data_IF_895980918788
#
_entry.id   IF_895980918788
#
_cell.length_a   1.000
_cell.length_b   1.000
_cell.length_c   1.000
_cell.angle_alpha   90.00
_cell.angle_beta   90.00
_cell.angle_gamma   90.00
#
_symmetry.space_group_name_H-M   'P 1'
#
loop_
_entity.id
_entity.type
_entity.pdbx_description
1 polymer ?
#
# COMPACT_ATOMS: atom_id res chain seq x y z
N UNK A 1 17.40 -60.86 -45.63
CA UNK A 1 17.41 -59.52 -44.79
C UNK A 1 16.20 -58.16 -44.83
N UNK A 2 16.35 -58.01 -46.70
CA UNK A 2 15.38 -57.15 -47.00
C UNK A 2 13.94 -57.33 -46.45
N UNK A 3 13.35 -58.53 -46.33
CA UNK A 3 11.43 -58.99 -46.36
C UNK A 3 11.14 -58.19 -45.10
N UNK A 4 12.18 -58.57 -44.33
CA UNK A 4 11.85 -57.86 -42.48
C UNK A 4 12.28 -56.94 -41.99
N UNK A 5 12.43 -56.10 -42.68
CA UNK A 5 12.58 -54.44 -42.64
C UNK A 5 11.50 -53.81 -43.09
N UNK A 6 10.38 -54.36 -44.36
CA UNK A 6 9.28 -54.07 -44.72
C UNK A 6 8.07 -54.18 -43.98
N UNK A 7 8.07 -55.21 -43.42
CA UNK A 7 7.30 -55.56 -42.26
C UNK A 7 7.15 -54.96 -41.09
N UNK A 8 8.14 -54.61 -40.74
CA UNK A 8 8.64 -53.40 -39.90
C UNK A 8 8.14 -51.93 -39.71
N UNK A 9 8.43 -51.36 -40.93
CA UNK A 9 7.99 -50.60 -41.21
C UNK A 9 6.43 -50.62 -41.99
N UNK A 10 5.98 -51.20 -42.45
CA UNK A 10 4.33 -51.23 -42.34
C UNK A 10 3.39 -51.46 -41.57
N UNK A 11 3.92 -52.15 -40.44
CA UNK A 11 3.15 -52.01 -39.11
C UNK A 11 3.62 -51.01 -38.59
N UNK A 12 4.63 -50.25 -38.43
CA UNK A 12 4.74 -48.75 -37.81
C UNK A 12 3.94 -47.78 -38.49
N UNK A 13 3.85 -48.28 -39.80
CA UNK A 13 2.59 -47.19 -40.55
C UNK A 13 1.07 -47.55 -40.07
N UNK A 14 0.45 -48.53 -40.30
CA UNK A 14 -0.13 -48.97 -39.63
C UNK A 14 -0.68 -48.37 -38.37
N UNK A 15 0.04 -48.24 -37.40
CA UNK A 15 -0.15 -48.02 -36.25
C UNK A 15 -0.35 -46.04 -35.84
N UNK A 16 0.42 -45.75 -36.83
CA UNK A 16 0.22 -43.88 -37.07
C UNK A 16 -0.80 -43.89 -37.13
N UNK A 17 -1.66 -44.62 -38.58
CA UNK A 17 -2.93 -44.05 -39.16
C UNK A 17 -3.87 -44.56 -38.12
N UNK A 18 -3.94 -45.65 -37.10
CA UNK A 18 -4.71 -46.04 -36.09
C UNK A 18 -4.80 -44.56 -35.01
N UNK A 19 -4.13 -43.94 -34.71
CA UNK A 19 -3.92 -42.95 -33.74
C UNK A 19 -4.86 -41.62 -34.56
N UNK A 20 -4.81 -41.47 -35.47
CA UNK A 20 -5.11 -40.14 -36.02
C UNK A 20 -6.53 -39.66 -36.08
N UNK A 21 -7.26 -40.94 -36.56
CA UNK A 21 -8.65 -41.21 -36.63
C UNK A 21 -10.03 -40.87 -35.04
N UNK A 22 -9.54 -39.91 -34.49
CA UNK A 22 -10.13 -39.55 -33.45
C UNK A 22 -10.19 -38.03 -32.51
N UNK A 23 -10.39 -37.11 -33.81
CA UNK A 23 -10.19 -35.61 -33.48
C UNK A 23 -11.95 -35.42 -33.59
N UNK A 24 -13.12 -36.38 -32.72
CA UNK A 24 -14.08 -35.54 -33.00
C UNK A 24 -14.31 -34.67 -32.76
N UNK A 25 -14.08 -33.46 -33.73
CA UNK A 25 -14.71 -31.99 -33.68
C UNK A 25 -16.19 -32.04 -32.24
N UNK A 26 -16.30 -31.60 -31.09
CA UNK A 26 -17.17 -31.19 -30.33
C UNK A 26 -17.62 -29.84 -30.98
N UNK A 27 -19.25 -30.38 -31.73
CA UNK A 27 -20.16 -29.26 -32.47
C UNK A 27 -20.62 -28.77 -30.56
N UNK A 28 -20.43 -27.62 -30.39
CA UNK A 28 -20.93 -26.86 -29.07
C UNK A 28 -22.27 -26.45 -29.26
N UNK A 29 -23.14 -26.61 -29.94
CA UNK A 29 -24.23 -25.76 -29.51
C UNK A 29 -24.26 -24.56 -28.15
N UNK A 30 -24.09 -23.59 -28.91
CA UNK A 30 -23.88 -22.45 -28.36
C UNK A 30 -25.14 -21.54 -28.55
N UNK A 31 -25.84 -21.40 -26.89
CA UNK A 31 -27.42 -20.45 -27.56
C UNK A 31 -26.38 -19.08 -27.40
N UNK A 32 -27.17 -18.13 -27.89
CA UNK A 32 -26.85 -16.74 -27.44
C UNK A 32 -26.50 -16.15 -26.10
N UNK A 33 -27.04 -16.60 -25.28
CA UNK A 33 -27.42 -16.32 -23.88
C UNK A 33 -25.71 -17.12 -23.03
N UNK A 34 -25.55 -18.19 -23.59
CA UNK A 34 -24.36 -18.89 -22.72
C UNK A 34 -22.81 -18.07 -23.68
N UNK A 35 -23.53 -17.73 -24.78
CA UNK A 35 -22.15 -16.61 -25.38
C UNK A 35 -22.15 -15.95 -24.79
N UNK A 36 -23.13 -15.22 -24.29
CA UNK A 36 -23.29 -13.94 -23.17
C UNK A 36 -22.47 -14.22 -21.95
N UNK A 37 -22.67 -15.25 -21.16
CA UNK A 37 -22.34 -15.29 -19.99
C UNK A 37 -21.01 -16.17 -19.96
N UNK A 38 -20.79 -16.61 -21.33
CA UNK A 38 -19.15 -17.00 -21.31
C UNK A 38 -18.09 -15.86 -21.51
N UNK A 39 -18.82 -15.07 -22.31
CA UNK A 39 -17.78 -13.83 -22.74
C UNK A 39 -17.52 -12.96 -21.71
N UNK A 40 -18.69 -12.71 -20.83
CA UNK A 40 -18.50 -11.72 -19.48
C UNK A 40 -17.67 -12.40 -18.77
N UNK A 41 -18.00 -13.57 -18.53
CA UNK A 41 -17.13 -14.51 -16.98
C UNK A 41 -15.62 -14.71 -17.78
N UNK A 42 -15.28 -14.53 -18.80
CA UNK A 42 -13.76 -15.14 -19.36
C UNK A 42 -13.03 -14.14 -20.36
N UNK A 43 -13.68 -12.67 -20.73
CA UNK A 43 -13.40 -11.57 -21.10
C UNK A 43 -12.22 -11.06 -19.94
N UNK A 44 -10.66 -10.89 -20.82
CA UNK A 44 -9.82 -10.52 -20.34
C UNK A 44 -9.60 -9.06 -19.41
N UNK A 45 -10.13 -8.56 -20.91
CA UNK A 45 -10.36 -6.94 -20.85
C UNK A 45 -11.53 -6.46 -19.86
N UNK A 46 -12.59 -7.20 -19.95
CA UNK A 46 -13.20 -7.12 -18.42
C UNK A 46 -12.64 -7.19 -16.65
N UNK A 47 -11.71 -8.22 -16.88
CA UNK A 47 -10.52 -9.00 -15.97
C UNK A 47 -9.86 -7.35 -15.09
N UNK A 48 -9.32 -7.09 -16.22
CA UNK A 48 -8.27 -5.71 -15.76
C UNK A 48 -9.24 -4.96 -15.63
N UNK A 49 -10.56 -4.72 -15.97
CA UNK A 49 -11.25 -3.16 -15.68
C UNK A 49 -11.82 -3.70 -14.46
N UNK A 50 -12.29 -4.62 -14.17
CA UNK A 50 -12.40 -5.26 -12.32
C UNK A 50 -11.72 -5.01 -11.26
N UNK A 51 -9.96 -5.25 -11.92
CA UNK A 51 -9.04 -4.84 -11.06
C UNK A 51 -8.37 -3.36 -10.99
N UNK A 52 -8.69 -2.68 -11.75
CA UNK A 52 -9.06 -1.48 -11.78
C UNK A 52 -10.08 -0.48 -10.78
N UNK A 53 -11.51 -1.38 -10.38
CA UNK A 53 -11.89 -1.40 -9.13
C UNK A 53 -11.34 -1.26 -8.27
N UNK A 54 -10.71 -2.39 -7.85
CA UNK A 54 -10.12 -3.02 -6.73
C UNK A 54 -8.41 -1.75 -6.53
N UNK A 55 -7.89 -1.19 -7.21
CA UNK A 55 -7.49 -0.59 -6.59
C UNK A 55 -7.75 0.93 -6.54
N UNK A 56 -8.86 1.49 -7.60
CA UNK A 56 -9.56 2.76 -6.56
C UNK A 56 -10.08 2.39 -5.21
N UNK A 57 -10.62 1.84 -5.30
CA UNK A 57 -10.78 0.65 -3.81
C UNK A 57 -10.06 1.14 -2.55
N UNK A 58 -8.61 0.59 -2.79
CA UNK A 58 -7.82 0.71 -2.31
C UNK A 58 -6.80 2.32 -1.69
N UNK A 59 -7.02 2.96 -2.75
CA UNK A 59 -6.74 4.55 -2.74
C UNK A 59 -7.81 4.74 -2.06
N UNK A 60 -9.05 4.70 -2.05
CA UNK A 60 -9.67 5.11 -0.70
C UNK A 60 -9.36 4.93 0.65
N UNK A 61 -8.78 3.39 1.00
CA UNK A 61 -8.36 3.04 2.05
C UNK A 61 -7.05 3.59 2.41
N UNK A 62 -6.12 3.92 1.41
CA UNK A 62 -4.73 4.85 1.64
C UNK A 62 -4.88 6.37 1.89
N UNK A 63 -6.31 6.99 1.40
CA UNK A 63 -6.62 8.17 1.88
C UNK A 63 -7.63 8.12 3.37
N UNK A 64 -7.97 7.22 3.71
CA UNK A 64 -8.57 7.34 5.20
C UNK A 64 -7.20 6.90 6.05
N UNK A 65 -6.23 6.43 5.57
CA UNK A 65 -5.27 6.12 6.33
C UNK A 65 -4.68 7.91 6.87
N UNK A 66 -4.71 8.57 6.58
CA UNK A 66 -4.84 10.35 6.48
C UNK A 66 -5.20 10.42 7.95
N UNK A 67 -6.73 9.55 8.00
CA UNK A 67 -7.14 9.69 9.94
C UNK A 67 -6.75 9.29 10.68
N UNK A 68 -6.03 7.92 10.65
CA UNK A 68 -5.52 6.86 11.41
C UNK A 68 -4.47 7.57 12.66
N UNK A 69 -4.78 6.75 13.64
CA UNK A 69 -3.62 7.49 14.50
C UNK A 69 -2.52 6.48 14.39
N UNK A 70 -1.91 7.88 14.32
CA UNK A 70 -0.18 7.91 14.04
C UNK A 70 0.85 7.41 15.38
N UNK A 71 1.34 6.40 15.59
CA UNK A 71 2.36 6.18 17.15
C UNK A 71 3.77 6.30 16.30
N UNK A 72 4.65 6.84 17.04
CA UNK A 72 5.83 6.92 16.50
C UNK A 72 6.40 7.11 18.09
N UNK A 73 7.52 6.44 17.94
CA UNK A 73 8.58 6.35 19.27
C UNK A 73 10.49 6.68 18.44
N UNK A 74 10.87 7.18 19.05
CA UNK A 74 12.00 7.90 19.11
C UNK A 74 12.96 7.30 20.15
N UNK A 75 14.00 6.72 19.86
CA UNK A 75 15.18 6.12 21.18
C UNK A 75 16.23 6.38 20.80
N UNK A 76 16.99 7.16 21.09
CA UNK A 76 18.54 7.53 21.11
C UNK A 76 19.86 8.15 21.56
N UNK A 77 21.31 8.14 21.53
CA UNK A 77 22.26 8.48 21.86
C UNK A 77 23.24 9.41 21.29
N UNK A 78 23.51 10.17 21.66
CA UNK A 78 24.14 11.41 21.40
C UNK A 78 25.56 11.17 22.20
N UNK A 79 26.79 10.89 21.96
CA UNK A 79 28.27 11.55 23.08
C UNK A 79 28.91 12.41 22.20
N UNK A 80 29.42 13.77 22.96
CA UNK A 80 29.86 14.90 22.42
C UNK A 80 31.50 15.10 23.04
N UNK A 81 32.10 15.16 22.59
CA UNK A 81 32.91 15.60 23.41
C UNK A 81 33.88 17.18 22.70
N UNK A 82 33.66 18.13 23.77
CA UNK A 82 33.92 19.41 23.21
C UNK A 82 34.83 20.12 23.84
N UNK A 83 35.99 20.75 23.48
CA UNK A 83 37.20 21.52 24.05
C UNK A 83 37.00 22.33 25.01
N UNK A 84 37.35 22.64 26.45
CA UNK A 84 37.39 23.51 27.26
C UNK A 84 37.35 24.69 27.27
N UNK A 85 36.03 25.75 27.40
CA UNK A 85 36.09 27.08 27.01
C UNK A 85 36.26 27.82 27.90
N UNK A 86 36.56 27.40 28.84
CA UNK A 86 37.27 27.98 30.58
C UNK A 86 38.42 27.37 31.20
N UNK A 87 39.41 27.85 32.36
CA UNK A 87 40.19 27.97 32.83
C UNK A 87 39.18 26.91 34.13
N UNK A 88 38.21 27.19 34.11
CA UNK A 88 37.59 26.89 35.35
C UNK A 88 37.13 25.24 35.02
N UNK A 89 37.29 24.66 33.64
CA UNK A 89 36.77 23.46 33.10
C UNK A 89 38.45 22.43 33.25
N UNK A 90 39.63 23.17 33.42
CA UNK A 90 40.95 22.50 33.32
C UNK A 90 41.26 22.23 31.92
N UNK A 91 42.07 21.29 31.17
CA UNK A 91 42.65 21.00 30.37
C UNK A 91 42.22 19.83 29.49
N UNK A 92 41.09 19.12 30.34
CA UNK A 92 40.25 17.72 29.57
C UNK A 92 38.98 18.58 29.10
N UNK A 93 38.59 18.08 27.61
CA UNK A 93 37.30 17.77 27.33
C UNK A 93 36.20 17.62 27.99
N UNK A 94 35.24 18.76 27.72
CA UNK A 94 33.91 18.22 28.24
C UNK A 94 33.34 16.93 27.51
N UNK A 95 33.02 16.26 28.25
CA UNK A 95 32.06 14.66 27.74
C UNK A 95 30.77 15.05 28.02
N UNK A 96 29.96 14.96 27.19
CA UNK A 96 28.74 14.83 27.50
C UNK A 96 27.70 13.11 26.76
N UNK A 97 27.27 13.09 27.53
CA UNK A 97 26.23 11.68 26.80
C UNK A 97 25.20 12.02 27.09
N UNK A 98 24.60 12.10 26.13
CA UNK A 98 23.07 11.73 26.31
C UNK A 98 21.90 11.15 26.02
N UNK A 99 21.19 10.11 26.93
CA UNK A 99 20.21 9.27 26.18
C UNK A 99 18.80 10.40 25.66
N UNK A 100 18.37 9.80 25.25
CA UNK A 100 16.59 10.42 25.26
C UNK A 100 15.79 9.54 23.94
N UNK A 101 14.74 10.02 24.51
CA UNK A 101 13.42 9.26 23.99
C UNK A 101 12.41 9.91 23.69
N UNK A 102 11.49 9.86 22.86
CA UNK A 102 9.79 10.07 22.66
C UNK A 102 9.43 9.12 22.26
N UNK A 103 8.30 9.06 22.16
CA UNK A 103 6.85 8.13 21.99
C UNK A 103 5.91 9.07 22.52
N UNK A 104 5.28 9.09 20.89
CA UNK A 104 4.01 9.34 21.07
C UNK A 104 2.88 9.48 20.07
N UNK A 105 1.64 9.88 20.19
CA UNK A 105 0.41 9.70 19.21
C UNK A 105 -0.36 10.94 18.70
N UNK A 106 -0.22 11.03 17.08
CA UNK A 106 -1.16 11.96 16.61
C UNK A 106 -1.95 11.46 15.94
N UNK A 107 -3.10 12.45 15.73
CA UNK A 107 -4.33 12.01 14.69
C UNK A 107 -5.03 13.26 14.16
N UNK A 108 -5.67 12.92 12.97
CA UNK A 108 -5.97 14.31 12.44
C UNK A 108 -7.62 13.82 12.68
N UNK A 109 -8.49 14.69 12.88
CA UNK A 109 -9.69 14.28 12.70
C UNK A 109 -10.66 14.80 11.76
N UNK A 110 -11.52 13.88 11.13
CA UNK A 110 -12.36 13.86 9.87
C UNK A 110 -13.03 15.31 10.12
N UNK A 111 -14.09 15.62 10.90
CA UNK A 111 -14.30 16.92 11.42
C UNK A 111 -13.60 17.84 11.61
N UNK A 112 -13.69 18.88 10.99
CA UNK A 112 -13.33 20.48 11.26
C UNK A 112 -11.72 20.47 10.98
N UNK A 113 -10.81 19.58 10.53
CA UNK A 113 -9.75 19.30 10.33
C UNK A 113 -9.00 19.45 11.55
N UNK A 114 -9.13 19.05 12.74
CA UNK A 114 -8.69 19.26 14.05
C UNK A 114 -7.69 18.09 14.09
N UNK A 115 -6.42 18.95 14.40
CA UNK A 115 -5.56 17.37 14.84
C UNK A 115 -5.00 17.66 16.45
N UNK A 116 -5.17 16.49 17.31
CA UNK A 116 -4.75 16.14 18.62
C UNK A 116 -3.10 15.65 18.63
N UNK A 117 -2.70 15.81 19.69
CA UNK A 117 -1.06 14.98 19.68
C UNK A 117 -0.34 14.94 21.14
N UNK A 118 -0.30 13.63 21.91
CA UNK A 118 0.74 13.21 22.70
C UNK A 118 1.72 12.88 22.51
N UNK A 119 2.47 13.75 23.39
CA UNK A 119 3.67 13.09 23.44
C UNK A 119 4.71 12.95 24.75
N UNK A 120 5.08 11.96 25.11
CA UNK A 120 6.24 11.93 26.22
C UNK A 120 7.50 11.66 25.77
N UNK A 121 8.36 12.48 26.46
CA UNK A 121 10.07 12.72 26.28
C UNK A 121 10.51 12.35 27.38
N UNK A 122 11.67 11.88 26.81
CA UNK A 122 12.62 11.89 28.25
C UNK A 122 14.02 11.88 27.88
N UNK A 123 15.27 12.42 28.43
CA UNK A 123 16.61 12.82 28.80
C UNK A 123 16.93 12.43 29.47
N UNK A 124 18.07 11.95 29.13
CA UNK A 124 19.38 11.39 30.61
C UNK A 124 20.58 12.03 30.07
N UNK A 125 20.95 12.76 30.45
CA UNK A 125 22.61 13.81 30.27
C UNK A 125 23.47 13.61 31.61
N UNK A 126 24.29 12.73 30.94
CA UNK A 126 25.65 12.40 31.49
C UNK A 126 26.70 13.30 31.48
N UNK A 127 27.64 13.86 32.27
CA UNK A 127 28.68 14.71 31.92
C UNK A 127 30.01 14.87 32.65
N UNK A 128 31.02 15.22 32.76
CA UNK A 128 32.13 15.35 33.31
C UNK A 128 32.28 16.37 33.44
N UNK A 129 31.69 17.39 33.16
CA UNK A 129 31.54 19.12 33.43
C UNK A 129 31.38 19.38 35.02
N UNK A 130 32.74 19.83 35.95
CA UNK A 130 32.85 19.76 37.29
C UNK A 130 31.90 21.06 37.68
N UNK A 131 31.09 22.19 36.93
CA UNK A 131 30.30 22.63 37.24
C UNK A 131 28.94 22.14 36.75
N UNK A 132 28.46 20.98 36.87
CA UNK A 132 27.43 20.49 36.54
C UNK A 132 26.99 20.26 37.97
N UNK A 133 25.49 20.62 38.46
CA UNK A 133 25.15 20.53 39.64
C UNK A 133 24.36 19.01 39.79
N UNK A 134 24.29 18.00 38.63
CA UNK A 134 23.83 17.00 38.93
C UNK A 134 24.30 15.83 37.76
N UNK A 135 25.10 15.03 37.75
CA UNK A 135 25.65 14.31 37.04
C UNK A 135 24.88 12.50 37.22
N UNK A 136 23.92 11.98 37.12
CA UNK A 136 23.36 12.19 35.68
C UNK A 136 22.32 13.40 35.45
N UNK A 137 21.86 14.19 34.81
CA UNK A 137 20.38 14.89 34.88
C UNK A 137 19.27 13.96 34.58
N UNK A 138 18.37 13.89 35.06
CA UNK A 138 16.87 13.45 34.20
C UNK A 138 16.10 14.10 33.83
N UNK A 139 15.63 14.38 32.58
CA UNK A 139 14.09 15.34 32.41
C UNK A 139 13.13 14.21 31.84
N UNK A 140 12.22 14.66 32.10
CA UNK A 140 10.90 13.80 31.33
C UNK A 140 9.52 14.77 31.42
N UNK A 141 9.26 14.76 30.18
CA UNK A 141 8.16 15.46 29.75
C UNK A 141 6.92 15.19 29.33
N UNK A 142 5.46 15.24 29.61
CA UNK A 142 4.23 15.22 28.85
C UNK A 142 3.80 16.25 28.05
N UNK A 143 3.72 16.06 26.72
CA UNK A 143 3.26 17.31 26.24
C UNK A 143 1.79 16.62 25.26
N UNK A 144 0.54 17.69 25.39
CA UNK A 144 -0.59 17.39 24.61
C UNK A 144 -0.66 18.70 24.20
N UNK A 145 -1.42 18.50 23.12
CA UNK A 145 -1.68 19.99 22.26
C UNK A 145 -2.71 19.49 21.14
N UNK A 146 -4.05 20.50 21.08
CA UNK A 146 -4.68 20.43 20.06
C UNK A 146 -4.74 21.49 19.45
N UNK A 147 -4.96 21.61 17.94
CA UNK A 147 -5.19 22.51 16.59
C UNK A 147 -6.06 22.40 16.20
N UNK A 148 -6.91 23.21 15.99
CA UNK A 148 -7.76 23.67 15.90
C UNK A 148 -8.49 24.61 14.15
N UNK A 149 -7.99 24.52 12.96
CA UNK A 149 -8.30 25.47 12.35
C UNK A 149 -10.07 26.21 12.40
N UNK A 150 -10.15 27.10 12.43
CA UNK A 150 -11.42 28.17 12.77
C UNK A 150 -12.17 28.29 11.64
N UNK A 151 -11.29 28.94 10.38
CA UNK A 151 -11.23 29.89 9.60
C UNK A 151 -11.33 29.06 8.07
N UNK A 152 -9.78 29.05 7.88
CA UNK A 152 -9.40 28.01 6.25
C UNK A 152 -9.24 27.00 6.71
N UNK A 153 -9.62 25.98 6.04
CA UNK A 153 -9.28 24.48 5.93
C UNK A 153 -10.71 23.60 7.38
N UNK A 154 -11.47 24.49 7.66
CA UNK A 154 -12.29 24.06 8.42
C UNK A 154 -13.04 23.44 8.20
N UNK A 155 -13.86 23.31 7.00
CA UNK A 155 -14.75 22.82 6.12
C UNK A 155 -14.44 21.54 5.32
N UNK A 156 -13.38 22.17 4.35
CA UNK A 156 -12.36 20.95 3.71
C UNK A 156 -11.11 21.29 3.71
N UNK A 157 -10.08 20.50 3.89
CA UNK A 157 -8.54 20.48 3.67
C UNK A 157 -8.14 19.24 2.90
N UNK A 158 -6.94 19.44 2.52
CA UNK A 158 -6.30 18.64 1.31
C UNK A 158 -6.38 16.92 1.74
N UNK A 159 -6.44 16.52 2.89
CA UNK A 159 -6.73 15.49 3.69
C UNK A 159 -8.10 14.46 3.03
N UNK A 160 -9.53 15.64 3.19
CA UNK A 160 -10.96 15.28 2.82
C UNK A 160 -11.13 15.55 1.67
N UNK A 161 -10.18 16.86 0.87
CA UNK A 161 -10.27 16.54 -0.68
C UNK A 161 -9.93 15.75 -0.90
N UNK A 162 -8.23 14.90 -0.84
CA UNK A 162 -8.30 13.55 -1.36
C UNK A 162 -9.30 12.52 -1.32
N UNK A 163 -9.79 12.35 -0.19
CA UNK A 163 -10.33 11.08 0.32
C UNK A 163 -11.47 11.39 -0.52
N UNK A 164 -12.26 12.33 -0.63
CA UNK A 164 -13.65 12.85 -1.57
C UNK A 164 -13.20 12.53 -2.84
N UNK A 165 -12.10 12.97 -3.42
CA UNK A 165 -11.57 12.76 -5.01
C UNK A 165 -11.46 11.36 -5.36
N UNK A 166 -10.80 10.21 -4.31
CA UNK A 166 -11.12 9.11 -4.12
C UNK A 166 -11.76 8.30 -3.95
N UNK A 167 -12.77 8.86 -3.53
CA UNK A 167 -14.48 7.97 -3.51
C UNK A 167 -15.04 8.38 -4.69
N UNK A 168 -14.65 9.13 -5.30
CA UNK A 168 -15.40 9.74 -6.89
C UNK A 168 -14.69 8.77 -8.10
N UNK A 169 -13.43 8.71 -7.72
CA UNK A 169 -13.56 7.55 -8.67
C UNK A 169 -13.28 6.29 -8.55
N UNK A 170 -13.18 6.19 -7.74
CA UNK A 170 -14.35 4.40 -7.07
C UNK A 170 -15.14 4.32 -7.80
N UNK A 171 -16.22 5.48 -7.64
CA UNK A 171 -17.38 5.48 -8.56
C UNK A 171 -17.70 5.82 -9.67
N UNK A 172 -16.56 6.16 -10.24
CA UNK A 172 -16.27 6.45 -11.82
C UNK A 172 -15.56 5.32 -12.19
N UNK A 173 -14.94 4.50 -11.11
CA UNK A 173 -14.44 3.03 -12.16
C UNK A 173 -15.52 1.87 -12.08
N UNK A 174 -16.29 2.35 -10.79
CA UNK A 174 -17.80 1.21 -11.16
C UNK A 174 -18.72 1.13 -12.32
N UNK A 175 -18.69 3.06 -13.20
CA UNK A 175 -19.67 3.12 -14.01
C UNK A 175 -18.81 2.83 -15.45
N UNK A 176 -17.35 2.43 -15.14
CA UNK A 176 -16.51 2.53 -16.51
C UNK A 176 -16.81 0.79 -16.71
N UNK A 177 -16.52 0.10 -15.30
CA UNK A 177 -16.96 -1.41 -15.50
C UNK A 177 -18.46 -2.16 -16.01
N UNK A 178 -18.96 -1.29 -15.35
CA UNK A 178 -20.63 -1.39 -16.05
C UNK A 178 -20.50 -1.46 -17.39
N UNK A 179 -20.39 0.14 -18.09
CA UNK A 179 -20.06 0.36 -19.62
C UNK A 179 -19.37 -0.72 -20.45
N UNK A 180 -17.87 -1.48 -19.65
CA UNK A 180 -17.17 -2.03 -20.18
C UNK A 180 -17.94 -3.37 -20.53
N UNK A 181 -18.85 -4.07 -19.50
CA UNK A 181 -19.70 -5.11 -19.82
C UNK A 181 -20.98 -5.16 -20.74
N UNK A 182 -21.49 -4.01 -20.80
CA UNK A 182 -22.29 -3.41 -21.92
C UNK A 182 -21.94 -3.48 -23.31
N UNK A 183 -20.47 -2.96 -23.42
CA UNK A 183 -20.26 -2.99 -24.73
C UNK A 183 -19.25 -4.33 -25.18
N UNK A 184 -18.91 -5.18 -24.05
CA UNK A 184 -18.84 -6.49 -24.62
C UNK A 184 -19.83 -7.56 -25.18
N UNK A 185 -21.14 -7.30 -23.86
CA UNK A 185 -22.05 -7.57 -24.68
C UNK A 185 -22.95 -7.24 -25.82
N UNK A 186 -22.53 -6.03 -25.99
CA UNK A 186 -23.16 -5.95 -27.82
C UNK A 186 -21.96 -6.30 -28.83
N UNK A 187 -20.80 -6.18 -29.06
CA UNK A 187 -20.16 -7.02 -29.11
C UNK A 187 -21.07 -8.79 -29.26
N UNK A 188 -20.71 -9.38 -28.66
CA UNK A 188 -20.98 -10.46 -28.84
C UNK A 188 -22.20 -10.83 -29.68
N UNK A 189 -23.27 -9.88 -29.26
CA UNK A 189 -24.83 -10.02 -29.77
C UNK A 189 -24.73 -9.80 -32.02
N UNK A 190 -23.71 -8.39 -31.47
CA UNK A 190 -23.09 -8.29 -33.12
C UNK A 190 -22.20 -9.71 -34.29
N UNK A 191 -21.76 -10.04 -33.16
CA UNK A 191 -20.88 -11.25 -34.16
C UNK A 191 -21.50 -12.51 -33.88
N UNK A 192 -22.65 -12.89 -33.50
CA UNK A 192 -23.97 -13.77 -33.15
C UNK A 192 -25.04 -13.58 -34.47
#
# INVERSE_FOLDING_TARGET
>A
MRARNYLVVAAAASVIALTAARASAQTVELTLEDAVKRAVANNPDLAVVRLGIAVETERVNESKGAFTPLFSTVFGRSSVVTPPSTSLLGNQGVDVDDWFGSTGVRQRLRWGAGIWSASWDFARTSTNNPISSFDPSMQSGLQLAFSQPLLRDRKIDAARHQYTIAKRNESTADLRFQEAVVQTVAAVKQAY
#
